data_IF_427770021438
#
_entry.id   IF_427770021438
#
_cell.length_a   1.000
_cell.length_b   1.000
_cell.length_c   1.000
_cell.angle_alpha   90.00
_cell.angle_beta   90.00
_cell.angle_gamma   90.00
#
_symmetry.space_group_name_H-M   'P 1'
#
loop_
_entity.id
_entity.type
_entity.pdbx_description
1 polymer ?
#
# COMPACT_ATOMS: atom_id res chain seq x y z
N UNK A 1 5.54 -26.82 -6.21
CA UNK A 1 6.64 -27.93 -5.96
C UNK A 1 7.84 -27.37 -5.25
N UNK A 2 8.02 -28.05 -4.10
CA UNK A 2 9.57 -27.67 -2.85
C UNK A 2 10.75 -27.62 -3.67
N UNK A 3 11.62 -27.33 -3.70
CA UNK A 3 13.28 -27.35 -4.57
C UNK A 3 14.05 -27.71 -2.77
N UNK A 4 15.03 -28.36 -3.09
CA UNK A 4 15.83 -29.20 -2.27
C UNK A 4 17.18 -27.74 -2.40
N UNK A 5 17.21 -27.29 -1.36
CA UNK A 5 18.25 -26.22 -1.22
C UNK A 5 19.59 -26.69 -0.51
N UNK A 6 19.63 -27.83 -0.11
CA UNK A 6 20.48 -28.75 0.81
C UNK A 6 19.68 -30.11 1.63
N UNK A 7 20.82 -30.72 1.73
CA UNK A 7 20.14 -32.11 2.52
C UNK A 7 19.36 -32.20 3.63
N UNK A 8 19.16 -31.14 4.41
CA UNK A 8 17.83 -30.76 5.21
C UNK A 8 17.74 -29.73 5.64
N UNK A 9 17.39 -28.84 4.20
CA UNK A 9 16.24 -27.63 3.99
C UNK A 9 15.56 -27.51 2.72
N UNK A 10 14.38 -27.61 2.54
CA UNK A 10 13.60 -26.99 1.06
C UNK A 10 13.32 -25.87 1.10
N UNK A 11 12.73 -25.10 -0.39
CA UNK A 11 12.69 -23.69 -0.14
C UNK A 11 11.21 -24.17 -1.38
N UNK A 12 10.29 -23.33 -1.01
CA UNK A 12 9.20 -23.14 -1.76
C UNK A 12 8.98 -21.69 -2.98
N UNK A 13 9.46 -22.10 -4.39
CA UNK A 13 9.29 -20.97 -5.12
C UNK A 13 8.23 -20.15 -4.72
N UNK A 14 8.50 -18.76 -4.61
CA UNK A 14 7.65 -17.59 -5.12
C UNK A 14 8.25 -16.81 -6.05
N UNK A 15 7.17 -16.08 -6.56
CA UNK A 15 6.73 -15.20 -7.56
C UNK A 15 7.02 -13.80 -7.31
N UNK A 16 7.59 -13.00 -7.49
CA UNK A 16 7.37 -11.32 -7.80
C UNK A 16 6.34 -10.80 -8.74
N UNK A 17 5.77 -9.25 -8.72
CA UNK A 17 5.09 -9.41 -9.99
C UNK A 17 5.58 -9.03 -10.99
N UNK A 18 6.76 -8.72 -11.40
CA UNK A 18 7.58 -8.76 -12.31
C UNK A 18 8.25 -10.05 -13.14
N UNK A 19 7.97 -10.68 -12.48
CA UNK A 19 8.03 -12.50 -12.85
C UNK A 19 6.60 -13.05 -13.71
N UNK A 20 5.67 -12.47 -13.73
CA UNK A 20 4.66 -13.06 -14.69
C UNK A 20 3.16 -12.10 -15.03
N UNK A 21 3.17 -12.79 -16.56
CA UNK A 21 1.72 -11.71 -17.28
C UNK A 21 0.76 -11.96 -16.95
N UNK A 22 0.39 -11.20 -17.59
CA UNK A 22 -1.65 -11.77 -17.83
C UNK A 22 -2.02 -12.46 -19.01
N UNK A 23 -2.87 -13.40 -19.46
CA UNK A 23 -2.79 -14.35 -20.90
C UNK A 23 -4.57 -13.39 -21.42
N UNK A 24 -4.41 -12.93 -22.24
CA UNK A 24 -5.81 -11.85 -22.57
C UNK A 24 -6.86 -13.58 -22.84
N UNK A 25 -8.55 -13.14 -22.86
CA UNK A 25 -9.48 -14.07 -22.46
C UNK A 25 -9.64 -14.00 -24.35
N UNK A 26 -10.97 -14.60 -24.08
CA UNK A 26 -11.46 -15.36 -25.56
C UNK A 26 -12.33 -13.86 -26.30
N UNK A 27 -12.53 -12.75 -24.91
CA UNK A 27 -12.94 -11.40 -25.96
C UNK A 27 -12.56 -10.22 -24.96
N UNK A 28 -12.43 -8.80 -25.76
CA UNK A 28 -12.49 -7.86 -24.81
C UNK A 28 -13.40 -6.92 -24.95
N UNK A 29 -13.31 -6.21 -23.96
CA UNK A 29 -14.22 -4.70 -23.87
C UNK A 29 -14.03 -3.82 -24.04
N UNK A 30 -14.56 -2.91 -23.88
CA UNK A 30 -14.28 -0.58 -24.04
C UNK A 30 -14.08 -0.70 -22.46
N UNK A 31 -13.01 -0.36 -22.39
CA UNK A 31 -12.22 0.48 -21.00
C UNK A 31 -13.56 1.03 -20.15
N UNK A 32 -14.96 1.42 -20.75
CA UNK A 32 -15.85 1.96 -20.18
C UNK A 32 -16.58 1.25 -19.35
N UNK A 33 -16.37 -0.02 -20.36
CA UNK A 33 -17.50 -1.02 -19.54
C UNK A 33 -17.19 -1.63 -18.56
N UNK A 34 -15.96 -1.61 -18.02
CA UNK A 34 -15.54 -2.18 -16.80
C UNK A 34 -15.49 -1.41 -15.41
N UNK A 35 -15.62 -2.12 -14.49
CA UNK A 35 -15.89 -1.72 -13.11
C UNK A 35 -15.30 -2.07 -11.72
N UNK A 36 -14.34 -1.17 -11.65
CA UNK A 36 -13.20 -0.63 -10.58
C UNK A 36 -13.83 -0.55 -8.96
N UNK A 37 -15.13 -0.42 -8.85
CA UNK A 37 -15.69 0.03 -7.87
C UNK A 37 -15.39 -1.22 -6.74
N UNK A 38 -15.11 -0.95 -5.80
CA UNK A 38 -14.46 -1.76 -4.32
C UNK A 38 -15.16 -0.87 -2.98
N UNK A 39 -15.12 -1.84 -1.63
CA UNK A 39 -15.57 -1.49 -0.81
C UNK A 39 -14.87 -2.15 0.41
N UNK A 40 -14.45 -1.44 1.06
CA UNK A 40 -14.11 -1.62 2.64
C UNK A 40 -14.52 -1.34 4.10
N UNK A 41 -15.30 -2.09 4.69
CA UNK A 41 -16.16 -1.80 5.59
C UNK A 41 -17.53 -1.16 4.88
N UNK A 42 -17.98 0.28 5.27
CA UNK A 42 -18.63 0.53 4.53
C UNK A 42 -18.51 1.84 3.83
N UNK A 43 -17.37 2.23 3.57
CA UNK A 43 -16.68 2.82 2.28
C UNK A 43 -16.43 2.68 1.37
N UNK A 44 -17.33 2.69 -0.17
CA UNK A 44 -17.32 2.38 -1.27
C UNK A 44 -16.52 3.36 -2.14
N UNK A 45 -15.63 3.06 -2.93
CA UNK A 45 -14.66 3.63 -3.90
C UNK A 45 -14.85 3.25 -5.31
N UNK A 46 -14.43 4.45 -6.20
CA UNK A 46 -14.36 3.65 -7.80
C UNK A 46 -12.98 3.67 -8.19
N UNK A 47 -11.92 3.83 -7.61
CA UNK A 47 -10.22 3.43 -7.81
C UNK A 47 -10.29 2.70 -6.71
N UNK A 48 -9.67 1.55 -7.17
CA UNK A 48 -8.93 0.27 -6.03
C UNK A 48 -7.46 0.80 -5.74
N UNK A 49 -7.31 1.86 -5.56
CA UNK A 49 -5.77 2.26 -5.21
C UNK A 49 -5.76 2.87 -4.20
N UNK A 50 -4.95 3.15 -2.97
CA UNK A 50 -4.81 3.74 -1.81
C UNK A 50 -3.84 4.57 -1.81
N UNK A 51 -3.17 5.78 -1.49
CA UNK A 51 -1.97 6.26 -1.31
C UNK A 51 -0.89 5.90 0.13
N UNK A 52 -0.18 5.36 0.31
CA UNK A 52 0.58 4.45 1.74
C UNK A 52 0.66 5.67 2.16
N UNK A 53 0.49 5.48 3.29
CA UNK A 53 0.73 6.02 4.78
C UNK A 53 2.23 6.62 5.32
N UNK A 54 2.38 7.34 4.29
CA UNK A 54 3.50 7.88 4.65
C UNK A 54 3.48 9.27 4.41
N UNK A 55 4.89 9.92 5.65
CA UNK A 55 4.61 11.50 5.41
C UNK A 55 5.05 12.04 4.39
N UNK A 56 5.82 11.22 3.37
CA UNK A 56 6.29 11.91 1.70
C UNK A 56 5.23 11.69 0.86
N UNK A 57 4.35 11.19 1.25
CA UNK A 57 3.35 11.16 0.28
C UNK A 57 1.72 11.36 0.50
N UNK A 58 1.47 11.39 1.67
CA UNK A 58 0.13 11.59 1.94
C UNK A 58 0.24 12.89 3.22
N UNK A 59 -0.46 14.25 3.07
CA UNK A 59 -0.67 15.35 3.92
C UNK A 59 -2.55 15.44 3.89
N UNK A 60 -3.06 16.35 4.62
CA UNK A 60 -4.25 16.57 4.47
C UNK A 60 -4.62 16.62 3.38
N UNK A 61 -3.67 17.79 2.30
CA UNK A 61 -4.39 18.25 0.95
C UNK A 61 -4.70 17.12 0.06
N UNK A 62 -3.13 16.04 -0.34
CA UNK A 62 -3.45 14.89 -0.95
C UNK A 62 -4.70 14.13 -0.24
N UNK A 63 -5.07 13.76 1.10
CA UNK A 63 -5.66 12.54 1.18
C UNK A 63 -7.17 13.51 0.60
N UNK A 64 -8.08 14.75 0.99
CA UNK A 64 -8.62 15.26 0.52
C UNK A 64 -8.71 15.14 -1.15
N UNK A 65 -7.22 15.32 -1.83
CA UNK A 65 -7.70 15.44 -3.96
C UNK A 65 -7.72 14.04 -4.09
N UNK A 66 -7.16 12.99 -3.27
CA UNK A 66 -7.82 11.57 -3.53
C UNK A 66 -8.66 10.84 -3.14
N UNK A 67 -9.75 11.57 -2.29
CA UNK A 67 -10.90 11.09 -1.59
C UNK A 67 -11.96 11.75 -3.22
N UNK A 68 -11.69 13.06 -3.36
CA UNK A 68 -12.46 14.12 -4.84
C UNK A 68 -12.10 12.87 -5.58
N UNK A 69 -11.03 11.87 -6.22
CA UNK A 69 -10.75 11.53 -7.38
C UNK A 69 -11.33 10.33 -7.28
N UNK A 70 -11.46 10.30 -6.22
CA UNK A 70 -12.21 8.64 -6.01
C UNK A 70 -11.45 7.28 -5.45
N UNK A 71 -10.45 7.70 -4.97
CA UNK A 71 -9.13 7.09 -4.29
C UNK A 71 -9.14 7.05 -2.77
N UNK A 72 -8.17 6.86 -1.85
CA UNK A 72 -8.09 6.90 -0.77
C UNK A 72 -6.60 7.76 -0.20
N UNK A 73 -6.27 8.26 0.54
CA UNK A 73 -5.07 8.76 0.94
C UNK A 73 -4.80 8.17 2.50
N UNK A 74 -4.06 7.71 3.11
CA UNK A 74 -3.81 7.50 4.32
C UNK A 74 -3.06 8.21 5.50
N UNK A 75 -3.30 8.74 6.12
CA UNK A 75 -2.20 9.44 7.33
C UNK A 75 -1.69 8.64 8.07
N UNK A 76 -0.12 8.58 8.49
CA UNK A 76 0.85 8.29 9.58
C UNK A 76 0.08 9.43 10.80
N UNK A 77 -0.20 8.48 11.51
CA UNK A 77 -0.46 8.88 13.11
C UNK A 77 0.99 9.09 13.83
N UNK A 78 2.23 8.24 13.42
CA UNK A 78 2.77 8.51 13.84
C UNK A 78 3.82 8.93 13.00
N UNK A 79 3.47 9.99 11.74
CA UNK A 79 4.55 10.78 11.14
C UNK A 79 4.57 11.91 11.77
N UNK A 80 5.10 13.52 10.71
CA UNK A 80 4.95 14.22 11.55
C UNK A 80 3.82 15.16 11.42
N UNK A 81 2.98 14.90 10.83
CA UNK A 81 1.67 16.10 10.54
C UNK A 81 0.77 15.53 12.06
N UNK A 82 1.15 15.02 13.03
CA UNK A 82 0.96 14.56 14.38
C UNK A 82 1.83 15.11 15.49
N UNK A 83 3.26 14.93 15.00
CA UNK A 83 4.00 15.40 15.61
C UNK A 83 4.04 17.48 15.89
N UNK A 84 3.97 18.15 14.95
CA UNK A 84 4.53 18.89 14.73
C UNK A 84 2.90 19.86 13.94
N UNK A 85 2.93 21.09 14.72
CA UNK A 85 1.78 22.24 14.12
C UNK A 85 2.24 22.92 12.75
N UNK A 86 3.76 22.87 12.50
CA UNK A 86 4.05 23.03 11.46
C UNK A 86 4.85 22.19 10.38
N UNK A 87 3.88 20.90 10.11
CA UNK A 87 4.40 19.97 9.46
C UNK A 87 5.68 19.93 8.45
N UNK A 88 4.95 21.06 7.19
CA UNK A 88 5.74 21.27 5.87
C UNK A 88 6.60 21.70 6.34
N UNK A 89 7.03 22.84 7.21
CA UNK A 89 8.88 23.31 7.55
C UNK A 89 9.27 21.76 7.73
N UNK A 90 9.05 20.65 8.67
CA UNK A 90 9.83 19.46 8.56
C UNK A 90 10.08 18.82 7.64
N UNK A 91 8.78 18.53 7.04
CA UNK A 91 9.26 17.99 5.52
C UNK A 91 9.70 18.69 4.31
N UNK A 92 9.80 19.96 4.63
CA UNK A 92 10.79 20.49 3.69
C UNK A 92 12.49 20.23 4.43
N UNK A 93 12.79 20.38 5.64
CA UNK A 93 13.61 19.99 5.96
C UNK A 93 14.46 18.64 5.84
N UNK A 94 13.65 17.59 6.14
CA UNK A 94 13.78 16.31 5.27
C UNK A 94 13.63 15.91 3.98
N UNK A 95 13.40 16.80 3.18
CA UNK A 95 13.68 16.64 1.32
C UNK A 95 14.92 17.57 1.20
N UNK A 96 15.31 18.31 2.09
CA UNK A 96 16.51 19.34 1.48
C UNK A 96 17.44 18.67 2.10
N UNK A 97 17.81 17.37 3.18
CA UNK A 97 18.99 16.94 4.01
C UNK A 97 20.37 16.06 3.13
N UNK A 98 21.30 16.32 3.24
CA UNK A 98 22.43 15.09 2.71
C UNK A 98 22.05 13.74 2.93
N UNK A 99 22.50 12.82 2.31
CA UNK A 99 22.70 11.66 2.50
C UNK A 99 22.87 11.01 3.90
N UNK A 100 24.09 11.60 4.26
CA UNK A 100 24.91 11.22 5.43
C UNK A 100 24.34 11.51 6.80
N UNK A 101 23.59 12.67 6.58
CA UNK A 101 22.77 13.41 7.92
C UNK A 101 21.62 12.63 8.20
N UNK A 102 20.90 12.32 7.24
CA UNK A 102 19.17 12.15 6.99
C UNK A 102 19.05 10.38 7.97
N UNK A 103 19.51 9.40 8.55
CA UNK A 103 18.67 9.04 9.30
C UNK A 103 19.13 9.15 10.70
N UNK A 104 20.05 10.20 11.33
CA UNK A 104 20.00 11.19 12.70
C UNK A 104 18.93 12.25 12.57
N UNK A 105 18.80 12.94 11.35
CA UNK A 105 17.35 13.70 10.99
C UNK A 105 16.43 13.40 11.45
N UNK A 106 15.51 12.00 10.78
CA UNK A 106 14.83 11.15 10.73
C UNK A 106 14.38 10.92 12.47
N UNK A 107 15.50 10.04 13.09
CA UNK A 107 15.81 9.87 14.27
C UNK A 107 15.06 10.90 15.28
N UNK A 108 15.56 12.21 14.98
CA UNK A 108 15.60 13.77 15.57
C UNK A 108 14.23 13.56 15.32
N UNK A 109 13.55 14.13 14.52
CA UNK A 109 12.38 14.62 14.18
C UNK A 109 10.81 13.43 14.70
N UNK A 110 11.26 12.44 14.48
CA UNK A 110 10.40 11.32 14.94
C UNK A 110 10.39 11.33 16.31
N UNK A 111 11.44 11.57 17.17
CA UNK A 111 11.33 11.19 18.64
C UNK A 111 10.61 12.41 19.53
N UNK A 112 10.11 13.73 18.61
CA UNK A 112 9.07 14.17 19.43
C UNK A 112 7.71 13.08 19.35
N UNK A 113 6.84 13.40 20.72
CA UNK A 113 5.55 12.84 20.95
C UNK A 113 4.40 13.14 19.44
N UNK A 114 3.88 11.63 19.50
CA UNK A 114 2.82 12.16 18.56
C UNK A 114 1.42 13.22 19.71
N UNK A 115 0.66 14.14 18.76
CA UNK A 115 -0.05 14.71 19.88
C UNK A 115 -1.62 14.35 19.38
N UNK A 116 -2.19 14.27 20.41
CA UNK A 116 -3.81 13.77 20.46
C UNK A 116 -4.65 14.78 19.43
N UNK A 117 -4.45 15.96 20.14
CA UNK A 117 -4.93 18.05 19.53
C UNK A 117 -4.78 17.56 18.14
N UNK A 118 -3.61 16.82 17.65
CA UNK A 118 -3.11 17.26 15.70
C UNK A 118 -3.12 16.43 15.21
N UNK A 119 -4.12 15.02 16.09
CA UNK A 119 -4.88 14.13 15.08
C UNK A 119 -6.40 14.49 14.96
N UNK A 120 -6.48 15.16 15.80
CA UNK A 120 -7.87 15.97 15.74
C UNK A 120 -7.80 16.68 14.53
N UNK A 121 -6.83 17.51 15.09
CA UNK A 121 -7.23 18.47 14.03
C UNK A 121 -6.80 18.78 12.38
N UNK A 122 -6.39 17.08 12.34
CA UNK A 122 -6.15 16.94 10.84
C UNK A 122 -7.25 15.91 10.43
N UNK A 123 -7.31 14.99 11.23
CA UNK A 123 -8.84 14.42 11.09
C UNK A 123 -9.67 15.20 10.22
N UNK A 124 -10.17 16.65 11.63
CA UNK A 124 -11.26 17.55 10.86
C UNK A 124 -10.48 18.30 9.49
N UNK A 125 -9.37 18.67 9.23
CA UNK A 125 -9.10 19.26 8.03
C UNK A 125 -9.81 18.59 6.73
N UNK A 126 -9.40 17.44 6.93
CA UNK A 126 -9.62 16.72 6.00
C UNK A 126 -11.39 16.30 5.77
N UNK A 127 -12.20 16.42 7.19
CA UNK A 127 -14.09 16.35 7.32
C UNK A 127 -14.48 17.82 6.69
N UNK A 128 -13.20 18.44 6.95
CA UNK A 128 -13.94 19.89 6.63
C UNK A 128 -14.52 20.38 5.25
N UNK A 129 -12.91 19.66 4.22
CA UNK A 129 -13.22 19.30 2.97
C UNK A 129 -14.03 18.67 2.69
N UNK A 130 -14.67 17.56 3.34
CA UNK A 130 -15.52 16.78 2.01
C UNK A 130 -14.48 15.44 2.16
N UNK A 131 -13.50 15.62 2.40
CA UNK A 131 -12.57 14.08 2.41
C UNK A 131 -13.08 12.89 3.53
N UNK A 132 -12.29 11.93 2.56
CA UNK A 132 -12.19 10.59 3.87
C UNK A 132 -10.96 10.74 4.75
N UNK A 133 -11.40 11.13 5.88
CA UNK A 133 -10.07 10.34 7.00
C UNK A 133 -9.62 9.08 6.81
N UNK A 134 -8.75 9.08 6.32
CA UNK A 134 -8.38 7.62 6.56
C UNK A 134 -6.91 7.86 7.66
N UNK A 135 -6.46 6.94 8.64
CA UNK A 135 -5.63 7.10 9.26
C UNK A 135 -4.45 5.65 9.57
N UNK A 136 -3.47 5.94 10.23
CA UNK A 136 -2.58 4.49 10.23
C UNK A 136 -2.03 4.49 11.47
N UNK A 137 -1.79 3.55 12.41
CA UNK A 137 -0.74 3.30 13.82
C UNK A 137 -0.54 1.75 13.50
N UNK A 138 1.06 1.80 14.49
CA UNK A 138 1.37 0.45 14.44
C UNK A 138 0.46 -0.11 15.70
N UNK A 139 0.69 -1.34 16.02
CA UNK A 139 0.37 -2.08 16.70
C UNK A 139 0.08 -1.54 18.70
N UNK A 140 1.34 -1.08 18.55
CA UNK A 140 2.04 -0.51 20.04
C UNK A 140 0.92 0.64 20.04
N UNK A 141 0.75 1.72 19.56
CA UNK A 141 0.16 2.75 19.62
C UNK A 141 -1.22 3.09 19.41
N UNK A 142 -1.80 1.91 18.40
CA UNK A 142 -3.02 1.35 18.44
C UNK A 142 -4.34 1.94 19.41
N UNK A 143 -3.88 1.42 20.21
CA UNK A 143 -5.24 1.02 21.45
C UNK A 143 -4.90 2.72 22.20
N UNK A 144 -4.02 3.62 21.75
CA UNK A 144 -4.21 4.75 22.43
C UNK A 144 -4.88 5.95 21.57
N UNK A 145 -3.99 6.11 20.32
CA UNK A 145 -4.82 6.96 19.42
C UNK A 145 -6.19 6.62 18.59
N UNK A 146 -6.35 5.22 18.20
CA UNK A 146 -7.58 4.31 17.78
C UNK A 146 -8.68 4.79 18.22
N UNK A 147 -8.56 5.62 19.40
CA UNK A 147 -10.21 5.94 19.97
C UNK A 147 -10.10 7.50 19.49
N UNK A 148 -8.73 8.24 19.74
CA UNK A 148 -9.07 9.30 19.15
C UNK A 148 -9.10 9.77 18.20
N UNK A 149 -8.65 8.98 17.15
CA UNK A 149 -8.90 9.17 15.74
C UNK A 149 -10.71 8.88 15.69
N UNK A 150 -11.10 7.69 16.07
CA UNK A 150 -12.58 7.77 15.78
C UNK A 150 -13.52 8.59 16.02
N UNK A 151 -13.58 9.35 17.62
CA UNK A 151 -13.84 10.38 18.22
C UNK A 151 -14.12 11.41 16.91
N UNK A 152 -12.92 11.78 16.46
CA UNK A 152 -12.60 12.76 15.60
C UNK A 152 -13.02 12.72 14.23
N UNK A 153 -13.72 11.88 14.21
CA UNK A 153 -14.95 11.40 12.57
C UNK A 153 -13.65 10.63 11.45
N UNK A 154 -12.55 9.87 12.06
CA UNK A 154 -12.07 9.21 10.94
C UNK A 154 -12.87 8.02 10.71
N UNK A 155 -12.74 8.03 9.17
CA UNK A 155 -14.03 7.07 8.73
C UNK A 155 -13.04 5.38 8.44
N UNK A 156 -11.68 5.66 8.39
CA UNK A 156 -11.06 3.43 8.30
C UNK A 156 -9.63 4.28 9.36
N UNK A 157 -9.58 2.72 10.15
CA UNK A 157 -8.01 2.99 11.03
C UNK A 157 -7.56 1.82 9.91
N UNK A 158 -6.60 1.99 9.50
CA UNK A 158 -5.01 1.09 9.27
C UNK A 158 -3.92 1.03 10.53
N UNK A 159 -4.65 -0.21 11.29
CA UNK A 159 -3.04 -1.26 12.29
C UNK A 159 -2.24 -1.94 11.62
N UNK A 160 -0.91 -0.72 10.91
CA UNK A 160 -0.01 -1.17 10.17
C UNK A 160 1.12 -1.47 10.91
N UNK A 161 2.02 -2.62 10.78
CA UNK A 161 3.61 -3.08 10.90
C UNK A 161 3.85 -3.70 10.27
N UNK A 162 5.26 -3.63 9.89
CA UNK A 162 5.97 -5.01 9.21
C UNK A 162 5.75 -6.07 9.06
N UNK A 163 5.53 -6.53 10.22
CA UNK A 163 4.75 -8.20 10.40
C UNK A 163 3.24 -7.64 11.66
N UNK A 164 2.51 -7.82 11.03
CA UNK A 164 1.53 -7.88 12.27
C UNK A 164 0.67 -9.54 12.43
N UNK A 165 0.45 -9.85 13.77
CA UNK A 165 -0.16 -11.09 13.93
C UNK A 165 -0.92 -10.89 15.21
N UNK A 166 -1.63 -12.11 15.14
CA UNK A 166 -3.20 -11.93 16.65
C UNK A 166 -2.07 -12.59 17.91
N UNK A 167 -1.18 -12.87 17.72
CA UNK A 167 -0.66 -13.56 19.05
C UNK A 167 0.60 -12.60 18.58
N UNK A 168 1.17 -12.05 19.56
CA UNK A 168 2.11 -10.66 20.00
C UNK A 168 2.78 -11.39 21.90
N UNK A 169 4.30 -11.72 21.85
CA UNK A 169 4.55 -12.42 23.01
C UNK A 169 5.60 -10.94 23.59
N UNK A 170 4.85 -10.25 24.29
CA UNK A 170 5.92 -9.05 24.89
C UNK A 170 6.20 -9.05 26.51
N UNK A 171 6.87 -8.73 26.98
CA UNK A 171 7.25 -8.37 28.68
C UNK A 171 6.08 -7.72 29.30
N UNK A 172 5.25 -6.52 28.26
CA UNK A 172 4.68 -5.61 28.53
C UNK A 172 3.24 -5.98 27.90
N UNK A 173 1.99 -5.68 28.35
CA UNK A 173 0.54 -5.73 27.71
C UNK A 173 0.45 -5.18 26.72
N UNK A 174 -0.18 -5.97 25.49
CA UNK A 174 -0.15 -6.18 23.97
C UNK A 174 -1.24 -5.49 23.90
N UNK A 175 -1.69 -5.32 22.51
CA UNK A 175 -2.96 -5.19 22.04
C UNK A 175 -3.39 -6.13 21.55
N UNK A 176 -4.91 -6.70 21.91
CA UNK A 176 -5.77 -7.82 21.61
C UNK A 176 -6.44 -7.31 20.21
N UNK A 177 -5.70 -7.66 19.32
CA UNK A 177 -6.99 -7.25 17.68
C UNK A 177 -7.58 -7.49 17.47
N UNK A 178 -8.66 -8.49 18.06
CA UNK A 178 -9.74 -9.10 17.64
C UNK A 178 -11.05 -8.39 19.20
N UNK A 179 -10.32 -8.41 20.08
CA UNK A 179 -10.75 -7.10 20.97
C UNK A 179 -10.94 -5.72 20.63
N UNK A 180 -9.92 -5.26 19.79
CA UNK A 180 -9.66 -3.83 19.39
C UNK A 180 -10.70 -3.50 18.26
N UNK A 181 -11.04 -4.57 17.16
CA UNK A 181 -11.48 -4.61 15.92
C UNK A 181 -13.42 -4.77 16.37
N UNK A 182 -13.31 -5.31 17.51
CA UNK A 182 -14.18 -5.30 17.90
C UNK A 182 -15.36 -4.24 18.66
N UNK A 183 -13.96 -3.41 19.07
CA UNK A 183 -14.42 -1.96 19.82
C UNK A 183 -14.09 -0.96 19.33
N UNK A 184 -13.72 -0.92 17.85
CA UNK A 184 -13.38 0.41 17.45
C UNK A 184 -15.29 0.14 16.60
N UNK A 185 -15.37 1.44 16.41
CA UNK A 185 -16.60 2.08 15.81
C UNK A 185 -16.70 2.00 14.56
N UNK A 186 -15.58 2.14 13.92
CA UNK A 186 -15.16 1.96 12.51
C UNK A 186 -14.20 1.47 11.90
N UNK A 187 -14.53 0.85 10.81
CA UNK A 187 -13.91 -0.53 10.07
C UNK A 187 -12.03 -0.36 10.39
N UNK A 188 -11.44 -1.12 10.50
CA UNK A 188 -10.45 -1.44 10.95
C UNK A 188 -9.27 -2.63 9.68
N UNK A 189 -8.42 -1.87 9.30
CA UNK A 189 -7.83 -2.70 8.02
C UNK A 189 -6.23 -3.23 8.95
N UNK A 190 -5.95 -5.03 8.94
CA UNK A 190 -5.20 -4.72 9.42
C UNK A 190 -3.43 -5.14 8.91
N UNK A 191 -2.54 -5.02 9.10
CA UNK A 191 -1.73 -5.58 8.47
C UNK A 191 -0.21 -5.48 8.84
N UNK A 192 0.84 -5.82 7.92
CA UNK A 192 0.76 -6.74 6.88
C UNK A 192 1.14 -8.11 7.32
N UNK A 193 0.53 -9.09 6.23
CA UNK A 193 0.90 -10.39 6.09
C UNK A 193 1.04 -10.56 4.75
N UNK A 194 1.65 -12.04 5.29
CA UNK A 194 2.49 -12.72 3.19
C UNK A 194 1.84 -13.75 3.51
N UNK A 195 1.58 -14.58 4.76
CA UNK A 195 1.07 -16.43 4.73
C UNK A 195 -0.39 -16.33 4.54
N UNK A 196 -0.84 -17.45 4.19
CA UNK A 196 -2.54 -18.12 4.29
C UNK A 196 -2.59 -17.65 6.14
N UNK A 197 -1.98 -18.61 6.88
CA UNK A 197 -2.79 -19.00 8.03
C UNK A 197 -3.08 -17.51 8.78
N UNK A 198 -1.35 -16.16 8.90
CA UNK A 198 -1.69 -15.49 9.31
C UNK A 198 -2.66 -14.55 8.73
N UNK A 199 -3.00 -14.35 7.45
CA UNK A 199 -4.13 -13.50 6.54
C UNK A 199 -5.43 -14.29 7.57
N UNK A 200 -5.49 -15.34 7.44
CA UNK A 200 -7.21 -16.20 8.16
C UNK A 200 -7.24 -15.62 9.40
N UNK A 201 -5.85 -15.47 10.46
CA UNK A 201 -5.84 -15.13 11.71
C UNK A 201 -6.56 -13.66 11.79
N UNK A 202 -5.99 -12.71 11.17
CA UNK A 202 -6.27 -11.48 11.00
C UNK A 202 -7.54 -10.97 10.55
N UNK A 203 -8.38 -12.01 9.56
CA UNK A 203 -9.74 -12.12 9.41
C UNK A 203 -10.64 -12.37 10.39
N UNK A 204 -10.42 -13.60 11.32
CA UNK A 204 -10.69 -13.99 12.27
C UNK A 204 -11.12 -12.84 13.24
N UNK A 205 -10.11 -12.38 13.47
CA UNK A 205 -9.33 -11.00 14.55
C UNK A 205 -10.60 -9.58 14.03
N UNK A 206 -11.38 -10.13 12.95
CA UNK A 206 -12.61 -9.30 12.48
C UNK A 206 -11.98 -7.84 12.04
N UNK A 207 -10.92 -8.24 11.02
CA UNK A 207 -10.39 -7.13 10.31
C UNK A 207 -11.12 -7.24 8.90
N UNK A 208 -11.34 -5.52 8.68
CA UNK A 208 -12.62 -5.17 7.55
C UNK A 208 -11.56 -5.35 6.26
N UNK A 209 -10.18 -5.18 5.99
CA UNK A 209 -9.84 -5.69 4.82
C UNK A 209 -7.96 -6.41 5.89
N UNK A 210 -7.54 -6.43 4.66
CA UNK A 210 -6.15 -7.31 5.47
C UNK A 210 -4.94 -6.24 4.15
N UNK A 211 -3.71 -5.74 4.78
CA UNK A 211 -3.01 -5.38 3.99
C UNK A 211 -1.94 -6.79 3.95
N UNK A 212 -1.36 -6.82 2.69
CA UNK A 212 -0.47 -8.02 1.96
C UNK A 212 0.84 -7.56 1.65
N UNK A 213 2.31 -7.44 2.26
CA UNK A 213 3.06 -7.25 1.10
C UNK A 213 4.24 -7.23 2.89
N UNK A 214 5.11 -7.89 3.10
CA UNK A 214 6.59 -7.83 3.48
C UNK A 214 8.11 -7.56 2.78
N UNK A 215 8.26 -6.24 2.82
CA UNK A 215 9.79 -5.99 2.03
C UNK A 215 9.91 -5.28 0.58
N UNK A 216 8.82 -5.40 -0.04
CA UNK A 216 8.69 -5.41 -1.48
C UNK A 216 8.50 -3.79 -1.82
N UNK A 217 8.64 -2.74 -0.81
CA UNK A 217 8.12 -1.09 -0.93
C UNK A 217 9.40 -0.57 -1.11
N UNK A 218 9.63 -0.07 -2.53
CA UNK A 218 10.75 1.29 -2.62
C UNK A 218 11.61 1.56 -1.80
N UNK A 219 11.06 1.90 -0.85
CA UNK A 219 11.57 2.76 0.37
C UNK A 219 12.23 1.82 1.56
N UNK A 220 11.54 -0.04 1.28
CA UNK A 220 11.96 -0.62 2.22
C UNK A 220 13.03 -1.17 1.78
N UNK A 221 14.02 -1.55 3.28
CA UNK A 221 15.14 -2.29 3.50
C UNK A 221 14.99 -3.60 4.09
N UNK A 222 14.05 -4.03 4.26
CA UNK A 222 13.16 -5.20 5.33
C UNK A 222 14.49 -6.35 4.96
N UNK A 223 13.98 -6.44 3.41
CA UNK A 223 14.16 -7.86 2.97
C UNK A 223 16.62 -7.71 2.97
N UNK A 224 16.55 -6.60 2.85
CA UNK A 224 18.67 -7.13 2.67
C UNK A 224 18.62 -6.39 4.56
N UNK A 225 17.94 -6.14 5.23
CA UNK A 225 18.75 -5.95 6.29
C UNK A 225 18.14 -7.17 7.35
N UNK A 226 16.77 -7.81 7.17
CA UNK A 226 16.22 -8.92 8.28
C UNK A 226 16.46 -9.81 7.51
N UNK A 227 16.62 -10.17 6.17
CA UNK A 227 15.98 -11.55 5.36
C UNK A 227 14.72 -11.93 4.91
N UNK A 228 13.95 -11.04 5.88
CA UNK A 228 12.55 -11.40 5.69
C UNK A 228 11.39 -10.90 4.90
N UNK A 229 10.30 -11.80 3.79
CA UNK A 229 9.84 -11.26 3.16
C UNK A 229 9.20 -12.72 2.42
N UNK A 230 8.39 -12.17 1.58
CA UNK A 230 7.66 -12.53 0.48
C UNK A 230 7.72 -12.04 -0.75
N UNK A 231 8.29 -12.72 -2.28
CA UNK A 231 7.30 -12.50 -3.22
C UNK A 231 5.89 -11.65 -3.60
N UNK A 232 5.79 -10.68 -4.18
CA UNK A 232 4.58 -10.13 -4.09
C UNK A 232 3.35 -10.84 -4.15
N UNK A 233 3.52 -11.00 -5.53
CA UNK A 233 2.84 -12.21 -6.20
C UNK A 233 2.09 -13.66 -5.46
N UNK A 234 3.33 -14.34 -5.29
CA UNK A 234 2.84 -15.41 -4.26
C UNK A 234 1.93 -14.54 -3.29
N UNK A 235 2.33 -13.70 -2.31
CA UNK A 235 2.05 -13.79 -1.11
C UNK A 235 0.04 -13.33 -1.05
N UNK A 236 0.36 -12.31 -2.53
CA UNK A 236 -1.76 -11.47 -2.87
C UNK A 236 -2.37 -13.10 -2.80
N UNK A 237 -1.41 -14.19 -3.63
CA UNK A 237 -2.68 -15.23 -3.83
C UNK A 237 -2.43 -16.51 -2.72
N UNK A 238 -1.53 -16.33 -1.92
CA UNK A 238 -1.68 -17.03 -0.74
C UNK A 238 -2.53 -16.42 0.25
N UNK A 239 -2.97 -15.40 0.64
CA UNK A 239 -3.93 -14.37 1.35
C UNK A 239 -5.45 -14.01 0.72
N UNK A 240 -5.52 -14.56 -0.24
CA UNK A 240 -6.47 -14.54 -1.30
C UNK A 240 -7.47 -15.74 -1.10
N UNK A 241 -6.40 -17.09 -1.29
CA UNK A 241 -6.76 -18.08 -0.66
C UNK A 241 -7.46 -18.08 0.32
N UNK A 242 -6.71 -18.05 1.65
CA UNK A 242 -7.44 -17.21 3.10
C UNK A 242 -8.65 -16.88 2.84
N UNK A 243 -8.60 -15.89 2.49
CA UNK A 243 -9.76 -15.01 2.26
C UNK A 243 -11.00 -15.82 1.22
N UNK A 244 -11.38 -16.67 0.45
CA UNK A 244 -12.05 -17.18 0.13
C UNK A 244 -12.60 -18.31 0.99
N UNK A 245 -11.26 -19.27 1.37
CA UNK A 245 -11.80 -20.26 2.78
C UNK A 245 -12.15 -19.47 3.80
N UNK A 246 -12.24 -18.26 4.45
CA UNK A 246 -12.60 -17.51 5.06
C UNK A 246 -14.34 -17.01 4.35
N UNK A 247 -14.46 -16.69 3.28
CA UNK A 247 -15.62 -16.48 2.72
C UNK A 247 -16.65 -17.57 3.14
N UNK A 248 -15.77 -19.25 2.28
CA UNK A 248 -16.52 -20.25 2.45
C UNK A 248 -17.21 -20.14 3.99
N UNK A 249 -16.58 -20.43 4.96
CA UNK A 249 -16.59 -20.55 6.28
C UNK A 249 -17.76 -19.93 7.25
N UNK A 250 -17.76 -18.74 6.38
CA UNK A 250 -18.03 -17.51 7.40
C UNK A 250 -19.45 -16.88 6.73
N UNK A 251 -19.56 -16.55 5.83
CA UNK A 251 -20.13 -16.07 4.51
C UNK A 251 -19.58 -14.46 4.42
N UNK A 252 -18.82 -14.13 5.22
CA UNK A 252 -18.17 -12.50 4.83
C UNK A 252 -16.97 -12.29 4.38
N UNK A 253 -16.97 -12.07 3.28
CA UNK A 253 -16.15 -11.36 2.64
C UNK A 253 -15.01 -10.33 3.05
N UNK A 254 -13.97 -10.71 3.13
CA UNK A 254 -12.68 -9.47 3.79
C UNK A 254 -11.57 -8.90 2.09
N UNK A 255 -11.43 -7.71 2.16
CA UNK A 255 -10.95 -7.41 0.93
C UNK A 255 -9.37 -8.04 1.25
N UNK A 256 -8.67 -8.37 -0.22
CA UNK A 256 -6.81 -8.05 0.28
C UNK A 256 -6.64 -7.28 -0.24
N UNK A 257 -5.67 -6.34 0.36
CA UNK A 257 -4.83 -5.08 -0.21
C UNK A 257 -3.13 -5.56 -0.64
N UNK A 258 -2.82 -5.55 -1.90
CA UNK A 258 -1.66 -5.71 -2.01
C UNK A 258 -0.97 -4.32 -1.89
N UNK A 259 0.33 -4.40 -0.66
CA UNK A 259 1.13 -3.49 -0.52
C UNK A 259 2.49 -3.62 -0.76
N UNK A 260 2.78 -2.60 -1.74
CA UNK A 260 4.44 -2.21 -2.01
C UNK A 260 4.75 -3.22 -2.97
N UNK A 261 6.00 -2.79 -3.77
CA UNK A 261 6.46 -3.04 -4.85
C UNK A 261 5.85 -2.62 -6.37
N UNK A 262 5.04 -1.84 -6.13
CA UNK A 262 4.03 -1.27 -7.43
C UNK A 262 4.19 0.30 -7.76
N UNK A 263 4.87 0.30 -9.20
CA UNK A 263 5.48 1.30 -9.79
C UNK A 263 4.20 1.83 -11.11
N UNK A 264 3.81 0.66 -11.62
CA UNK A 264 3.06 0.89 -12.85
C UNK A 264 1.88 0.43 -12.98
N UNK A 265 0.83 1.17 -13.57
CA UNK A 265 -0.05 0.32 -14.02
C UNK A 265 -0.20 -1.26 -14.45
N UNK A 266 0.21 -1.82 -15.09
CA UNK A 266 0.63 -2.95 -15.17
C UNK A 266 0.50 -4.16 -13.90
N UNK A 267 1.71 -3.60 -12.92
CA UNK A 267 1.86 -4.23 -11.56
C UNK A 267 0.25 -4.24 -10.65
N UNK A 268 -0.26 -3.04 -10.87
CA UNK A 268 -1.65 -2.93 -10.08
C UNK A 268 -2.48 -3.75 -11.08
N UNK A 269 -2.37 -4.31 -12.23
CA UNK A 269 -3.13 -5.09 -12.67
C UNK A 269 -2.99 -6.49 -12.51
N UNK A 270 -1.41 -6.67 -12.61
CA UNK A 270 -0.90 -8.48 -12.00
C UNK A 270 -1.20 -8.46 -10.63
N UNK A 271 -1.23 -7.54 -9.81
CA UNK A 271 -1.61 -7.81 -8.48
C UNK A 271 -3.28 -8.34 -8.01
N UNK A 272 -4.48 -7.26 -8.79
CA UNK A 272 -5.61 -7.85 -8.91
C UNK A 272 -5.39 -8.91 -9.45
N UNK A 273 -5.38 -9.45 -10.67
CA UNK A 273 -5.64 -10.81 -11.32
C UNK A 273 -5.01 -11.74 -9.85
N UNK A 274 -3.63 -11.74 -8.60
CA UNK A 274 -3.15 -12.59 -8.38
C UNK A 274 -4.21 -12.58 -7.15
N UNK A 275 -5.28 -11.77 -6.88
CA UNK A 275 -6.40 -11.84 -5.96
C UNK A 275 -6.30 -10.77 -5.22
N UNK A 276 -6.18 -9.49 -5.48
CA UNK A 276 -6.17 -8.33 -4.38
C UNK A 276 -7.45 -7.87 -4.98
N UNK A 277 -7.95 -7.17 -4.45
CA UNK A 277 -9.18 -6.08 -4.17
C UNK A 277 -9.01 -4.59 -4.07
N UNK A 278 -7.57 -4.72 -3.92
CA UNK A 278 -7.27 -3.06 -4.06
C UNK A 278 -5.63 -3.06 -4.17
N UNK A 279 -4.75 -1.63 -4.35
CA UNK A 279 -3.51 -1.41 -4.28
C UNK A 279 -3.00 -0.45 -2.88
N UNK A 280 -2.22 -0.66 -2.14
CA UNK A 280 -1.87 0.60 -1.60
C UNK A 280 -0.07 0.68 -2.29
N UNK A 281 0.08 2.12 -2.37
CA UNK A 281 1.41 2.32 -3.40
C UNK A 281 1.60 3.72 -3.22
N UNK A 282 2.79 3.92 -2.31
CA UNK A 282 3.69 4.77 -2.20
C UNK A 282 4.82 5.66 -3.09
N UNK A 283 5.46 4.90 -3.58
CA UNK A 283 6.36 5.63 -4.64
C UNK A 283 5.92 6.74 -6.08
N UNK A 284 4.83 5.56 -6.16
CA UNK A 284 3.82 6.47 -7.51
C UNK A 284 3.83 7.70 -7.29
N UNK A 285 2.67 8.27 -6.30
CA UNK A 285 1.87 8.75 -5.44
C UNK A 285 3.04 10.48 -5.32
N UNK A 286 4.62 9.72 -4.30
CA UNK A 286 5.65 10.47 -3.91
C UNK A 286 6.10 11.50 -5.18
N UNK A 287 5.67 11.01 -6.78
CA UNK A 287 5.86 11.69 -7.81
C UNK A 287 5.13 12.87 -8.22
N UNK A 288 3.92 12.91 -7.30
CA UNK A 288 2.86 13.51 -7.36
C UNK A 288 3.19 15.34 -7.58
N UNK A 289 3.20 16.56 -7.99
CA UNK A 289 3.49 17.68 -7.68
C UNK A 289 2.94 18.62 -6.29
N UNK A 290 2.00 17.71 -5.77
CA UNK A 290 1.30 18.54 -4.52
C UNK A 290 1.36 17.11 -3.30
N UNK A 291 2.40 15.97 -4.30
CA UNK A 291 3.36 15.36 -2.98
C UNK A 291 4.25 15.90 -1.62
N UNK A 292 3.99 15.99 -0.56
CA UNK A 292 4.67 16.54 0.53
C UNK A 292 6.25 16.15 0.42
N UNK A 293 6.57 15.00 -0.10
CA UNK A 293 8.17 14.45 -0.07
C UNK A 293 8.94 15.82 -1.14
N UNK A 294 8.40 16.09 -1.99
CA UNK A 294 8.91 17.03 -3.27
C UNK A 294 9.62 16.18 -3.76
N UNK A 295 9.26 14.96 -4.81
CA UNK A 295 10.33 14.27 -5.24
C UNK A 295 11.16 13.59 -4.37
N UNK A 296 11.06 13.05 -3.44
CA UNK A 296 11.51 12.33 -2.12
C UNK A 296 10.63 11.25 -1.42
N UNK A 297 10.93 10.17 -1.47
CA UNK A 297 10.25 9.29 -0.82
C UNK A 297 10.71 8.32 0.20
N UNK A 298 10.25 7.82 1.73
CA UNK A 298 10.92 7.94 2.62
C UNK A 298 9.75 6.51 3.53
N UNK A 299 10.13 5.40 4.08
CA UNK A 299 9.06 4.41 4.93
C UNK A 299 8.98 4.80 6.15
N UNK A 300 7.97 4.81 6.51
CA UNK A 300 7.85 4.82 8.30
C UNK A 300 8.68 4.13 9.17
N UNK A 301 9.74 2.89 8.62
CA UNK A 301 10.61 2.26 9.35
C UNK A 301 11.85 2.93 9.21
N UNK A 302 12.21 4.01 8.54
CA UNK A 302 13.43 4.89 9.02
C UNK A 302 13.57 5.57 9.75
N UNK A 303 12.76 6.33 10.71
CA UNK A 303 13.24 6.87 12.03
C UNK A 303 12.86 6.19 13.03
N UNK A 304 13.08 4.96 12.50
CA UNK A 304 13.54 3.76 14.21
C UNK A 304 14.84 3.75 14.75
N UNK A 305 14.59 4.30 16.08
CA UNK A 305 15.84 4.22 16.82
C UNK A 305 16.97 3.29 17.00
N UNK A 306 16.87 2.36 17.16
CA UNK A 306 17.10 0.90 17.01
C UNK A 306 17.67 0.14 15.79
N UNK A 307 16.61 0.23 14.76
CA UNK A 307 17.24 -0.26 13.76
C UNK A 307 16.63 0.07 12.78
N UNK A 308 16.82 1.14 11.81
CA UNK A 308 16.57 1.86 10.61
C UNK A 308 16.25 0.90 9.77
N UNK A 309 15.14 0.91 8.79
CA UNK A 309 14.63 -0.38 7.89
C UNK A 309 14.16 0.75 6.56
N UNK A 310 14.51 1.64 6.39
CA UNK A 310 13.88 2.41 5.04
C UNK A 310 15.17 3.18 4.71
N UNK A 311 15.10 4.02 3.92
CA UNK A 311 16.06 4.51 2.80
C UNK A 311 15.15 6.02 2.29
N UNK A 312 16.04 7.02 2.11
CA UNK A 312 14.86 7.87 1.35
C UNK A 312 16.07 7.96 0.17
N UNK A 313 14.43 7.59 -1.33
CA UNK A 313 15.04 7.27 -2.42
C UNK A 313 14.63 8.71 -2.88
N UNK A 314 15.09 9.30 -4.21
CA UNK A 314 14.41 10.50 -4.91
C UNK A 314 13.80 9.98 -6.04
N UNK A 315 12.53 10.49 -6.41
CA UNK A 315 11.84 9.90 -7.20
C UNK A 315 11.66 10.58 -7.94
N UNK A 316 11.80 11.57 -8.11
CA UNK A 316 11.43 12.81 -8.60
C UNK A 316 10.28 13.52 -8.67
N UNK A 317 9.42 14.35 -9.64
CA UNK A 317 8.38 14.68 -9.77
C UNK A 317 7.66 14.67 -11.27
N UNK A 318 6.84 13.88 -11.94
CA UNK A 318 6.55 13.92 -13.38
C UNK A 318 5.23 13.95 -13.30
N UNK A 319 4.17 14.52 -12.39
CA UNK A 319 3.31 14.89 -12.72
C UNK A 319 2.43 15.26 -11.90
N UNK A 320 1.23 15.91 -11.94
CA UNK A 320 0.14 16.38 -11.56
C UNK A 320 -0.73 14.96 -10.37
N UNK A 321 -1.09 15.07 -9.72
CA UNK A 321 -2.18 13.50 -8.76
C UNK A 321 -3.18 13.13 -9.36
N UNK A 322 -3.36 13.95 -10.17
CA UNK A 322 -4.61 13.68 -11.68
C UNK A 322 -4.13 13.54 -12.80
N UNK A 323 -2.91 13.30 -13.01
CA UNK A 323 -2.17 12.84 -13.95
C UNK A 323 -1.90 11.46 -14.04
N UNK A 324 -1.33 11.61 -12.79
CA UNK A 324 -0.73 10.16 -12.55
C UNK A 324 -2.10 9.30 -12.36
N UNK A 325 -2.88 9.57 -11.39
CA UNK A 325 -4.07 8.54 -10.90
C UNK A 325 -5.16 8.62 -12.14
N UNK A 326 -5.19 9.76 -12.99
CA UNK A 326 -7.13 9.60 -13.60
C UNK A 326 -6.47 9.93 -15.18
N UNK A 327 -5.04 10.36 -15.28
CA UNK A 327 -4.72 10.82 -16.53
C UNK A 327 -5.11 12.21 -17.12
N UNK A 328 -4.90 12.71 -18.35
CA UNK A 328 -4.30 11.83 -19.36
C UNK A 328 -2.92 11.38 -18.77
N UNK A 329 -2.21 10.13 -19.63
CA UNK A 329 -1.12 9.48 -19.11
C UNK A 329 -0.19 11.06 -19.92
N UNK A 330 1.13 11.55 -19.26
CA UNK A 330 1.88 11.96 -20.55
C UNK A 330 3.60 11.81 -20.51
N UNK A 331 3.35 10.49 -19.96
CA UNK A 331 4.43 9.28 -19.63
C UNK A 331 4.34 7.95 -20.80
N UNK A 332 5.24 7.44 -21.16
CA UNK A 332 5.03 6.27 -22.02
C UNK A 332 5.70 5.06 -21.29
N UNK A 333 6.10 4.82 -19.71
CA UNK A 333 6.75 4.26 -18.82
C UNK A 333 5.32 3.78 -17.80
N UNK A 334 3.98 3.57 -18.08
CA UNK A 334 3.12 2.99 -17.76
C UNK A 334 2.69 3.71 -15.88
N UNK A 335 3.64 4.82 -15.64
CA UNK A 335 3.66 5.23 -14.20
C UNK A 335 2.65 6.73 -14.14
N UNK A 336 1.61 7.46 -15.21
CA UNK A 336 0.56 7.71 -15.32
C UNK A 336 -0.24 7.04 -15.79
N UNK A 337 -1.60 7.57 -15.52
CA UNK A 337 -2.73 7.31 -16.10
C UNK A 337 -3.56 5.58 -15.39
N UNK A 338 -3.28 5.48 -14.09
CA UNK A 338 -2.81 3.83 -13.04
C UNK A 338 -4.43 4.00 -13.50
N UNK A 339 -5.42 4.45 -13.23
CA UNK A 339 -6.74 3.87 -13.17
C UNK A 339 -6.98 3.65 -15.06
N UNK A 340 -6.46 4.43 -15.78
CA UNK A 340 -6.78 3.84 -17.47
C UNK A 340 -6.33 3.21 -17.71
N UNK A 341 -4.71 2.37 -17.38
CA UNK A 341 -4.29 1.26 -17.26
C UNK A 341 -4.52 -0.05 -16.67
N UNK A 342 -5.21 0.59 -15.77
CA UNK A 342 -6.07 -0.80 -15.05
C UNK A 342 -7.64 -0.86 -15.49
N UNK A 343 -8.01 0.09 -16.41
CA UNK A 343 -9.38 -0.37 -17.66
C UNK A 343 -8.99 -1.04 -18.22
N UNK A 344 -7.79 -0.36 -19.23
CA UNK A 344 -7.40 -0.78 -20.63
C UNK A 344 -6.73 -2.48 -20.27
N UNK A 345 -6.09 -2.61 -19.10
CA UNK A 345 -5.94 -4.03 -19.19
C UNK A 345 -6.81 -4.92 -18.62
N UNK A 346 -8.03 -4.91 -18.42
CA UNK A 346 -9.26 -5.30 -17.82
C UNK A 346 -10.24 -5.45 -18.99
N UNK A 347 -10.39 -4.63 -19.75
CA UNK A 347 -10.79 -4.70 -21.29
C UNK A 347 -10.47 -5.39 -22.12
N UNK A 348 -9.11 -5.50 -22.20
CA UNK A 348 -7.93 -6.57 -23.15
C UNK A 348 -7.78 -8.12 -22.42
N UNK A 349 -8.42 -7.77 -21.24
CA UNK A 349 -8.26 -9.10 -20.59
C UNK A 349 -10.13 -9.86 -20.91
N UNK A 350 -11.15 -8.95 -20.72
CA UNK A 350 -12.22 -9.46 -21.11
C UNK A 350 -12.77 -9.23 -19.33
N UNK A 351 -12.22 -8.92 -18.58
CA UNK A 351 -12.62 -8.68 -17.02
C UNK A 351 -13.76 -7.41 -17.19
N UNK A 352 -15.22 -7.72 -17.06
CA UNK A 352 -15.66 -6.68 -16.32
C UNK A 352 -15.70 -5.65 -15.32
N UNK A 353 -15.46 -6.62 -14.34
CA UNK A 353 -15.15 -6.67 -12.49
C UNK A 353 -14.17 -6.65 -12.48
N UNK A 354 -13.23 -6.46 -10.83
CA UNK A 354 -12.29 -6.99 -10.28
C UNK A 354 -12.48 -8.46 -10.06
N UNK A 355 -13.80 -9.29 -9.54
CA UNK A 355 -13.68 -10.32 -9.07
C UNK A 355 -13.37 -11.61 -10.79
N UNK A 356 -13.98 -11.03 -11.96
CA UNK A 356 -13.32 -11.30 -12.99
C UNK A 356 -11.79 -11.26 -13.30
N UNK A 357 -11.36 -9.75 -13.12
CA UNK A 357 -9.85 -10.23 -13.09
C UNK A 357 -8.96 -10.54 -12.21
N UNK A 358 -9.57 -11.19 -11.11
CA UNK A 358 -9.32 -11.97 -10.69
C UNK A 358 -9.06 -13.52 -10.79
N UNK A 359 -9.69 -14.02 -12.13
CA UNK A 359 -9.50 -15.08 -12.97
C UNK A 359 -8.87 -15.32 -13.60
N UNK A 360 -8.42 -14.35 -14.14
CA UNK A 360 -7.39 -14.02 -15.48
C UNK A 360 -6.47 -14.48 -15.29
N UNK A 361 -5.91 -15.82 -16.74
CA UNK A 361 -5.06 -16.57 -16.44
C UNK A 361 -3.71 -16.07 -16.00
N UNK A 362 -2.88 -16.32 -15.41
CA UNK A 362 -1.29 -15.77 -15.23
C UNK A 362 -0.34 -17.14 -15.33
N UNK A 363 0.81 -16.23 -16.35
CA UNK A 363 1.88 -17.00 -16.99
C UNK A 363 3.06 -16.56 -16.01
N UNK A 364 4.02 -17.64 -15.72
CA UNK A 364 5.36 -17.33 -15.64
C UNK A 364 6.19 -16.73 -16.76
N UNK A 365 6.74 -15.62 -16.32
CA UNK A 365 7.37 -14.39 -17.67
C UNK A 365 8.62 -13.87 -17.11
N UNK A 366 9.84 -14.78 -17.14
CA UNK A 366 10.56 -13.72 -15.91
C UNK A 366 11.71 -13.29 -16.70
N UNK A 367 11.28 -13.44 -18.10
CA UNK A 367 11.77 -12.21 -19.18
C UNK A 367 10.69 -11.26 -19.96
N UNK A 368 10.07 -11.26 -19.25
CA UNK A 368 8.92 -9.76 -19.12
C UNK A 368 9.79 -8.52 -19.29
N UNK A 369 10.55 -7.97 -18.63
CA UNK A 369 11.34 -6.72 -18.11
C UNK A 369 12.26 -6.80 -19.30
N UNK A 370 13.14 -7.76 -19.77
CA UNK A 370 13.74 -7.93 -20.92
C UNK A 370 13.90 -7.66 -22.65
N UNK A 371 12.80 -8.84 -22.69
CA UNK A 371 12.26 -8.91 -23.80
C UNK A 371 12.06 -8.37 -24.89
N UNK A 372 12.63 -7.90 -25.90
CA UNK A 372 12.32 -6.90 -26.79
C UNK A 372 12.69 -5.97 -26.45
N UNK A 373 13.42 -5.12 -25.23
CA UNK A 373 13.33 -3.98 -24.24
C UNK A 373 14.92 -3.34 -24.68
N UNK A 374 15.98 -3.72 -25.90
CA UNK A 374 17.44 -3.50 -25.81
C UNK A 374 17.14 -1.75 -26.16
N UNK A 375 16.09 -1.76 -27.10
CA UNK A 375 16.63 -0.07 -27.34
C UNK A 375 15.68 0.56 -26.58
N UNK A 376 14.80 -0.03 -26.26
CA UNK A 376 13.95 1.00 -24.79
C UNK A 376 15.45 1.41 -23.42
N UNK A 377 15.98 0.25 -23.13
CA UNK A 377 16.91 0.23 -22.53
C UNK A 377 18.60 1.11 -22.70
N UNK A 378 19.06 0.98 -23.94
CA UNK A 378 19.90 1.79 -25.03
C UNK A 378 19.59 3.07 -24.91
N UNK A 379 18.46 3.52 -24.99
CA UNK A 379 18.04 4.93 -24.99
C UNK A 379 17.02 6.01 -23.97
N UNK A 380 17.00 4.63 -22.83
CA UNK A 380 16.85 5.46 -21.76
C UNK A 380 15.34 6.04 -21.42
N UNK A 381 14.39 5.20 -22.43
CA UNK A 381 13.73 5.46 -22.96
C UNK A 381 11.70 4.02 -22.22
N UNK A 382 10.69 4.79 -22.55
CA UNK A 382 9.47 3.99 -21.89
C UNK A 382 9.74 3.57 -21.06
N UNK A 383 9.75 1.70 -20.75
CA UNK A 383 10.24 1.05 -19.97
C UNK A 383 11.77 0.99 -19.38
N UNK A 384 12.25 1.42 -20.24
CA UNK A 384 14.04 1.03 -19.72
C UNK A 384 14.55 2.37 -19.48
N UNK A 385 13.88 3.50 -18.76
CA UNK A 385 14.15 4.60 -18.06
C UNK A 385 15.32 4.34 -16.78
#
# INVERSE_FOLDING_TARGET
METQIGRGKTARRAYGIDEIALVPGQGTLDPELVNTRWQIGTITRDIPIIASAMDSVVDVQMAVALSQLGALGVINLQGVLTRYEDPAAMLKHIASIGPDDFVSLMQHIYAEPVKPELIRKRIGQIKAEGGIACVSATPQVAGEYGPVAAEAGCDLFFLQATVVSTTHYSKFETLDLARFCASMPIPVVLGNVVTYEAALDLMNAGASAILVGIGPGAACTSRGVLGVGVPQATAVADCAAARADYLAMTGRYVPVIADGGLVTGGDISKSIACGADGVMIGSPFARAAEAPGRGFHWGMATPSPILPRGTRIKVGTTGTLSEILCGPARLDDGTHNLLGALKTSMGTLGAKDLKQMQQTEIVIAPSLLTEGKVYQRAQKLGMGK
#
